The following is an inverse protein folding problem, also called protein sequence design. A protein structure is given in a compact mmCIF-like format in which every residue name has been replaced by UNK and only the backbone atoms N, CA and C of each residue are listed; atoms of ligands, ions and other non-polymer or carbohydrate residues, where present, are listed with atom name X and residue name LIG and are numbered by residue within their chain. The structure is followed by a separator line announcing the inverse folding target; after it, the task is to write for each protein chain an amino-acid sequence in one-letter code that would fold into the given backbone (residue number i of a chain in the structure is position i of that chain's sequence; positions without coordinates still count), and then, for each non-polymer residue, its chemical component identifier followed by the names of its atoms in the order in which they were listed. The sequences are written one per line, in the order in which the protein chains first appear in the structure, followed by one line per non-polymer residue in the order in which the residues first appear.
data_IF_494597294175
#
_entry.id   IF_494597294175
#
_cell.length_a   1.000
_cell.length_b   1.000
_cell.length_c   1.000
_cell.angle_alpha   90.00
_cell.angle_beta   90.00
_cell.angle_gamma   90.00
#
_symmetry.space_group_name_H-M   'P 1'
#
loop_
_entity.id
_entity.type
_entity.pdbx_description
1 polymer ?
#
# COMPACT_ATOMS: atom_id res chain seq x y z
N UNK A 1 5.03 3.62 7.78
CA UNK A 1 3.69 3.76 8.25
C UNK A 1 3.39 2.70 9.64
N UNK A 2 3.16 3.47 10.83
CA UNK A 2 2.72 1.88 12.03
C UNK A 2 1.30 2.19 11.67
N UNK A 3 0.49 0.54 12.02
CA UNK A 3 -0.90 0.34 11.93
C UNK A 3 -0.79 -0.08 13.39
N UNK A 4 -1.13 -0.08 13.99
CA UNK A 4 -1.72 -0.68 15.30
C UNK A 4 -3.01 -1.03 15.46
N UNK A 5 -2.94 -2.69 15.59
CA UNK A 5 -4.45 -3.40 15.91
C UNK A 5 -4.64 -3.36 17.17
N UNK A 6 -6.21 -2.57 17.45
CA UNK A 6 -6.62 -3.07 18.76
C UNK A 6 -7.22 -4.44 18.95
N UNK A 7 -7.82 -4.97 19.77
CA UNK A 7 -7.93 -6.54 20.45
C UNK A 7 -9.37 -6.68 19.73
N UNK A 8 -9.92 -5.24 19.41
CA UNK A 8 -11.35 -5.23 18.71
C UNK A 8 -11.32 -5.84 17.43
N UNK A 9 -10.06 -6.14 16.99
CA UNK A 9 -9.44 -6.03 15.17
C UNK A 9 -9.37 -4.54 14.28
N UNK A 10 -9.47 -3.37 15.18
CA UNK A 10 -9.24 -2.04 15.10
C UNK A 10 -8.10 -2.10 14.57
N UNK A 11 -8.21 -1.55 13.50
CA UNK A 11 -6.93 -0.66 12.94
C UNK A 11 -6.69 0.55 12.91
N UNK A 12 -5.73 1.41 14.31
CA UNK A 12 -5.37 2.24 14.38
C UNK A 12 -4.13 2.94 13.73
N UNK A 13 -3.91 3.85 12.76
CA UNK A 13 -2.90 4.38 11.96
C UNK A 13 -2.21 5.12 13.41
N UNK A 14 -0.84 5.08 13.38
CA UNK A 14 0.01 5.94 14.65
C UNK A 14 1.24 5.76 14.11
N UNK A 15 1.29 6.76 13.13
CA UNK A 15 2.75 7.60 12.28
C UNK A 15 2.12 8.51 11.82
N UNK A 16 2.12 10.03 12.74
CA UNK A 16 2.44 11.17 12.00
C UNK A 16 3.35 11.56 11.85
N UNK A 17 4.46 10.87 12.37
CA UNK A 17 6.22 11.67 12.65
C UNK A 17 6.79 11.31 11.18
N UNK A 18 6.42 11.75 10.30
CA UNK A 18 7.10 12.88 9.41
C UNK A 18 6.60 13.21 8.27
N UNK A 19 6.19 14.56 8.61
CA UNK A 19 4.93 15.28 7.47
C UNK A 19 6.88 16.03 7.17
N UNK A 20 7.33 15.67 6.12
CA UNK A 20 8.56 16.01 5.50
C UNK A 20 7.77 17.49 4.62
N UNK A 21 8.53 18.27 4.72
CA UNK A 21 8.46 19.33 4.24
C UNK A 21 9.17 19.55 2.94
N UNK A 22 8.17 19.60 1.48
CA UNK A 22 8.42 19.44 0.27
C UNK A 22 9.79 20.03 -0.10
N UNK A 23 11.18 19.14 -0.02
CA UNK A 23 12.15 19.90 -0.66
C UNK A 23 12.51 19.16 -1.86
N UNK A 24 12.99 19.65 -2.82
CA UNK A 24 12.94 19.23 -4.07
C UNK A 24 14.53 18.08 -4.10
N UNK A 25 14.66 17.43 -3.43
CA UNK A 25 15.84 16.63 -3.34
C UNK A 25 15.28 15.22 -2.65
N UNK A 26 14.36 14.45 -3.05
CA UNK A 26 14.40 13.31 -2.78
C UNK A 26 14.81 12.10 -3.94
N UNK A 27 15.66 12.84 -4.07
CA UNK A 27 16.69 11.51 -4.39
C UNK A 27 17.79 11.15 -3.34
N UNK A 28 17.70 9.52 -3.37
CA UNK A 28 18.54 8.96 -2.00
C UNK A 28 18.24 8.83 -0.44
N UNK A 29 17.11 9.12 0.02
CA UNK A 29 17.21 8.55 1.53
C UNK A 29 15.51 7.71 1.51
N UNK A 30 15.20 7.09 0.89
CA UNK A 30 13.80 6.41 1.27
C UNK A 30 14.97 4.87 1.56
N UNK A 31 14.80 5.06 3.50
CA UNK A 31 15.35 3.76 3.29
C UNK A 31 14.37 2.33 2.82
N UNK A 32 15.70 1.76 2.01
CA UNK A 32 15.41 0.76 0.96
C UNK A 32 14.59 -0.44 1.60
N UNK A 33 14.09 -0.31 2.81
CA UNK A 33 12.83 -1.12 3.41
C UNK A 33 11.37 -0.65 2.91
N UNK A 34 11.22 0.67 3.03
CA UNK A 34 9.71 1.28 2.45
C UNK A 34 9.32 0.99 1.19
N UNK A 35 10.03 1.07 0.09
CA UNK A 35 9.99 1.17 -1.27
C UNK A 35 8.83 0.46 -2.09
N UNK A 36 8.46 -0.77 -1.55
CA UNK A 36 7.86 -1.75 -1.38
C UNK A 36 5.97 -1.48 -1.61
N UNK A 37 6.12 -0.03 -0.23
CA UNK A 37 4.87 -0.02 -0.13
C UNK A 37 4.36 1.55 -0.87
N UNK A 38 5.36 1.93 -1.63
CA UNK A 38 5.58 3.79 -2.15
C UNK A 38 4.33 3.65 -3.96
N UNK A 39 3.56 4.36 -3.61
CA UNK A 39 2.58 4.40 -4.97
C UNK A 39 3.17 4.70 -6.15
N UNK A 40 3.01 4.06 -7.41
CA UNK A 40 3.97 4.61 -8.71
C UNK A 40 4.36 5.41 -8.89
N UNK A 41 3.13 6.41 -9.06
CA UNK A 41 3.20 8.07 -9.16
C UNK A 41 4.61 8.65 -8.76
N UNK A 42 4.31 8.43 -7.26
CA UNK A 42 5.67 8.83 -6.58
C UNK A 42 6.80 7.93 -6.98
N UNK A 43 6.72 7.21 -6.93
CA UNK A 43 8.28 6.08 -7.82
C UNK A 43 8.36 6.56 -8.79
N UNK A 44 7.42 7.20 -9.62
CA UNK A 44 8.43 8.04 -10.87
C UNK A 44 8.50 9.06 -10.30
N UNK A 45 8.66 9.97 -9.69
CA UNK A 45 8.88 11.37 -9.14
C UNK A 45 7.69 12.41 -9.66
N UNK A 46 6.28 11.80 -9.80
CA UNK A 46 5.68 12.69 -9.64
C UNK A 46 4.66 12.73 -8.19
N UNK A 47 4.11 14.49 -8.46
CA UNK A 47 3.65 15.11 -7.27
C UNK A 47 2.79 13.70 -6.19
N UNK A 48 3.41 14.15 -4.51
CA UNK A 48 3.14 13.33 -3.78
C UNK A 48 1.23 13.68 -3.25
N UNK A 49 0.40 13.04 -3.44
CA UNK A 49 -0.98 13.34 -3.15
C UNK A 49 -1.33 12.35 -1.81
N UNK A 50 -2.63 12.43 -1.24
CA UNK A 50 -3.44 11.76 -0.37
C UNK A 50 -3.68 10.29 -1.16
N UNK A 51 -4.15 10.46 -2.18
CA UNK A 51 -4.25 9.45 -2.95
C UNK A 51 -3.15 7.91 -3.24
N UNK A 52 -1.60 8.88 -2.90
CA UNK A 52 -0.91 7.70 -2.62
C UNK A 52 -0.18 7.24 -0.87
N UNK A 53 -1.07 7.48 0.25
CA UNK A 53 -1.81 6.76 1.55
C UNK A 53 -2.47 5.60 0.96
N UNK A 54 -3.67 6.30 -0.05
CA UNK A 54 -4.52 5.19 -0.40
C UNK A 54 -3.96 3.98 -0.68
N UNK A 55 -2.63 4.16 -1.88
CA UNK A 55 -2.40 2.89 -2.57
C UNK A 55 -1.90 2.55 -1.45
N UNK A 56 -0.48 2.86 -0.68
CA UNK A 56 0.05 2.47 0.64
C UNK A 56 -1.10 1.89 1.39
N UNK A 57 -1.99 2.06 1.59
CA UNK A 57 -3.02 0.89 2.27
C UNK A 57 -3.86 -0.22 1.64
N UNK A 58 -3.73 0.11 0.10
CA UNK A 58 -3.76 -1.15 -0.38
C UNK A 58 -3.08 -2.46 -0.37
N UNK A 59 -1.78 -2.33 -0.50
CA UNK A 59 -0.28 -2.67 -0.09
C UNK A 59 -0.28 -3.90 1.27
N UNK A 60 -0.97 -2.48 2.52
CA UNK A 60 -1.22 -3.16 3.86
C UNK A 60 -1.99 -3.77 3.74
N UNK A 61 -3.53 -4.36 3.36
CA UNK A 61 -4.57 -4.87 3.25
C UNK A 61 -3.67 -6.26 2.23
N UNK A 62 -3.18 -6.77 1.41
CA UNK A 62 -2.09 -7.69 0.73
C UNK A 62 -1.31 -8.27 1.85
N UNK A 63 -0.71 -7.01 2.72
CA UNK A 63 0.10 -8.00 3.36
C UNK A 63 -1.10 -8.59 4.85
N UNK A 64 -1.91 -7.91 5.69
CA UNK A 64 -2.76 -8.80 6.46
C UNK A 64 -3.11 -9.63 5.76
N UNK A 65 -3.73 -9.86 4.49
CA UNK A 65 -4.18 -11.36 4.30
C UNK A 65 -3.09 -12.37 3.97
N UNK A 66 -1.88 -11.80 3.46
CA UNK A 66 -1.02 -12.94 2.87
C UNK A 66 -0.06 -13.05 4.33
N UNK A 67 0.27 -12.34 5.29
CA UNK A 67 0.80 -12.23 6.33
C UNK A 67 2.49 -12.63 5.97
N UNK A 68 2.99 -11.87 4.76
CA UNK A 68 3.67 -11.76 4.30
C UNK A 68 4.40 -10.43 4.20
N UNK A 69 5.15 -10.29 3.74
CA UNK A 69 6.04 -9.01 3.48
C UNK A 69 5.71 -8.60 2.10
N UNK A 70 5.05 -7.60 1.32
CA UNK A 70 4.83 -7.15 -0.16
C UNK A 70 6.01 -7.90 -0.66
N UNK A 71 5.43 -8.56 -2.03
CA UNK A 71 6.59 -9.13 -3.09
C UNK A 71 7.26 -9.80 -2.25
N UNK A 72 7.27 -10.68 -1.26
CA UNK A 72 8.28 -11.93 -0.95
C UNK A 72 8.50 -12.80 -1.65
N UNK A 73 7.52 -13.08 -2.58
CA UNK A 73 8.12 -14.24 -3.64
C UNK A 73 8.44 -13.95 -5.03
N UNK A 74 9.14 -12.12 -4.81
CA UNK A 74 9.86 -11.79 -6.37
C UNK A 74 11.39 -11.63 -5.49
N UNK A 75 11.44 -11.88 -3.89
CA UNK A 75 13.17 -11.08 -3.44
C UNK A 75 13.61 -12.47 -3.45
N UNK A 76 15.07 -13.09 -3.57
CA UNK A 76 16.17 -13.53 -3.92
C UNK A 76 16.90 -13.45 -2.46
N UNK A 77 17.88 -14.19 -2.20
CA UNK A 77 18.58 -13.96 -1.06
C UNK A 77 19.79 -13.67 -1.38
N UNK A 78 20.35 -13.25 -2.42
CA UNK A 78 21.41 -13.06 -2.64
C UNK A 78 21.68 -11.57 -2.55
N UNK A 79 20.34 -10.59 -3.15
CA UNK A 79 20.67 -9.11 -3.20
C UNK A 79 19.31 -8.19 -3.23
N UNK A 80 19.03 -8.03 -1.86
CA UNK A 80 18.11 -7.11 -0.81
C UNK A 80 17.92 -6.22 -1.83
N UNK A 81 18.82 -5.38 -1.86
CA UNK A 81 18.56 -3.72 -2.26
C UNK A 81 18.20 -3.87 -3.68
N UNK A 82 19.09 -4.48 -4.65
CA UNK A 82 18.35 -4.40 -6.11
C UNK A 82 17.79 -4.70 -6.06
N UNK A 83 17.11 -6.06 -5.48
CA UNK A 83 15.17 -6.76 -5.22
C UNK A 83 13.72 -5.32 -4.99
N UNK A 84 14.75 -4.68 -4.17
CA UNK A 84 14.27 -3.62 -3.90
C UNK A 84 14.02 -2.63 -5.13
N UNK A 85 14.66 -1.64 -5.74
CA UNK A 85 14.66 -1.23 -6.79
C UNK A 85 14.17 -1.66 -7.99
N UNK A 86 14.14 -2.63 -8.39
CA UNK A 86 14.04 -3.52 -9.22
C UNK A 86 11.90 -4.04 -9.21
N UNK A 87 11.74 -4.23 -7.96
CA UNK A 87 10.30 -4.21 -7.51
C UNK A 87 9.31 -2.72 -7.95
N UNK A 88 10.33 -1.75 -7.07
CA UNK A 88 9.83 -0.17 -7.57
C UNK A 88 10.00 -0.16 -8.88
N UNK A 89 10.57 -0.67 -9.75
CA UNK A 89 10.65 -0.35 -10.99
C UNK A 89 8.99 -0.91 -11.62
N UNK A 90 9.34 -1.85 -11.59
CA UNK A 90 7.93 -3.14 -12.50
C UNK A 90 6.32 -2.50 -11.29
N UNK A 91 6.58 -1.94 -10.31
CA UNK A 91 5.50 -1.36 -9.45
C UNK A 91 5.04 -0.11 -10.50
N UNK A 92 5.90 0.75 -10.56
CA UNK A 92 6.02 2.48 -11.37
C UNK A 92 5.44 1.90 -12.67
N UNK A 93 5.78 1.25 -13.39
CA UNK A 93 6.01 0.56 -14.52
C UNK A 93 4.46 -0.06 -14.80
N UNK A 94 3.98 -0.32 -13.75
CA UNK A 94 2.02 -1.46 -13.91
C UNK A 94 2.71 -2.65 -14.09
N UNK A 95 3.79 -2.96 -13.71
CA UNK A 95 3.88 -4.63 -14.13
C UNK A 95 3.76 -5.52 -12.90
N UNK A 96 4.01 -4.78 -12.06
CA UNK A 96 4.09 -6.03 -10.38
C UNK A 96 2.41 -4.79 -9.57
N UNK A 97 2.02 -5.95 -9.10
CA UNK A 97 0.80 -5.73 -7.82
C UNK A 97 0.98 -6.20 -6.88
N UNK A 98 0.55 -6.19 -5.51
CA UNK A 98 0.59 -7.08 -4.18
C UNK A 98 -0.88 -8.10 -5.01
N UNK A 99 -0.25 -9.43 -4.41
CA UNK A 99 -0.84 -10.58 -4.26
C UNK A 99 -1.92 -10.63 -2.79
N UNK A 100 -3.19 -11.38 -3.28
CA UNK A 100 -3.96 -11.65 -2.19
C UNK A 100 -4.50 -13.50 -2.10
N UNK A 101 -4.16 -14.12 -1.12
CA UNK A 101 -4.33 -15.37 -0.80
C UNK A 101 -5.91 -15.29 -1.59
N UNK A 102 -6.49 -16.87 -1.82
CA UNK A 102 -7.42 -17.17 -2.23
C UNK A 102 -8.25 -17.42 -1.27
N UNK A 103 -8.21 -17.13 0.14
CA UNK A 103 -9.29 -17.15 1.48
C UNK A 103 -9.57 -15.50 1.73
N UNK A 104 -8.98 -14.68 0.69
CA UNK A 104 -8.93 -13.54 0.68
C UNK A 104 -10.66 -12.78 0.80
N UNK A 105 -11.76 -12.24 1.70
CA UNK A 105 -12.73 -12.04 1.86
C UNK A 105 -13.06 -10.93 0.31
N UNK A 106 -13.73 -11.41 -0.56
CA UNK A 106 -13.95 -10.84 -1.93
C UNK A 106 -14.26 -9.10 -1.97
N UNK A 107 -14.76 -8.60 -0.67
CA UNK A 107 -15.19 -7.35 -0.40
C UNK A 107 -13.91 -6.58 -0.20
N UNK A 108 -12.87 -7.29 0.98
CA UNK A 108 -11.80 -6.47 0.94
C UNK A 108 -10.71 -6.49 -0.31
N UNK A 109 -10.79 -8.05 -0.74
CA UNK A 109 -9.99 -7.72 -2.07
C UNK A 109 -10.51 -6.65 -2.94
N UNK A 110 -11.89 -6.49 -3.00
CA UNK A 110 -11.96 -5.55 -3.96
C UNK A 110 -11.83 -4.51 -3.86
N UNK A 111 -11.79 -4.11 -2.12
CA UNK A 111 -11.35 -2.79 -2.02
C UNK A 111 -9.80 -2.07 -2.28
N UNK A 112 -9.31 -3.41 -1.72
CA UNK A 112 -7.78 -3.23 -1.98
C UNK A 112 -7.30 -2.98 -3.54
N UNK A 113 -8.17 -3.88 -4.25
CA UNK A 113 -8.01 -4.11 -5.96
C UNK A 113 -7.86 -2.43 -5.89
N UNK A 114 -8.90 -1.40 -5.50
CA UNK A 114 -9.26 -0.19 -5.93
C UNK A 114 -8.29 0.79 -5.70
N UNK A 115 -7.65 0.37 -4.35
CA UNK A 115 -6.87 1.15 -3.35
C UNK A 115 -5.31 0.99 -4.36
N UNK A 116 -5.19 -0.01 -5.20
CA UNK A 116 -3.78 -0.50 -5.86
C UNK A 116 -3.81 -0.06 -7.39
N UNK A 117 -5.26 0.76 -7.55
CA UNK A 117 -5.08 1.61 -9.05
C UNK A 117 -3.86 2.07 -9.12
N UNK A 118 -3.52 1.91 -10.74
CA UNK A 118 -2.15 2.81 -11.28
C UNK A 118 -2.53 4.46 -10.89
N UNK A 119 -3.36 4.56 -12.00
CA UNK A 119 -3.80 5.84 -11.84
C UNK A 119 -4.37 6.21 -10.60
N UNK A 120 -3.84 7.46 -9.59
CA UNK A 120 -4.43 8.17 -8.40
C UNK A 120 -5.80 8.11 -8.46
N UNK A 121 -6.29 9.02 -9.96
CA UNK A 121 -7.36 9.51 -10.00
C UNK A 121 -9.09 8.16 -9.96
N UNK A 122 -8.26 7.27 -10.25
CA UNK A 122 -9.22 5.65 -9.69
C UNK A 122 -9.05 5.19 -8.53
N UNK A 123 -8.43 5.83 -7.36
CA UNK A 123 -8.59 5.13 -6.26
C UNK A 123 -9.25 5.76 -5.55
N UNK A 124 -10.23 5.18 -4.54
CA UNK A 124 -11.40 5.91 -4.03
C UNK A 124 -10.58 6.80 -2.84
N UNK A 125 -11.41 7.69 -2.40
CA UNK A 125 -11.20 8.91 -1.15
C UNK A 125 -10.95 7.95 0.35
N UNK A 126 -10.36 8.90 1.30
CA UNK A 126 -10.52 8.20 2.19
C UNK A 126 -11.84 8.37 2.92
N UNK A 127 -12.80 8.98 2.37
CA UNK A 127 -14.27 9.18 2.57
C UNK A 127 -15.19 8.02 2.62
N UNK A 128 -14.36 7.62 1.14
CA UNK A 128 -15.25 6.26 0.23
C UNK A 128 -14.88 5.38 0.90
N UNK A 129 -13.43 5.41 1.38
CA UNK A 129 -13.01 4.02 2.08
C UNK A 129 -13.63 3.55 3.46
N UNK A 130 -14.06 4.69 4.00
CA UNK A 130 -15.12 4.12 5.89
C UNK A 130 -15.68 4.10 5.06
N UNK A 131 -16.92 4.94 4.07
CA UNK A 131 -18.75 4.15 4.14
C UNK A 131 -18.32 2.65 3.59
N UNK A 132 -17.15 2.29 2.74
CA UNK A 132 -17.30 1.19 2.22
C UNK A 132 -16.80 -0.01 2.96
N UNK A 133 -16.12 0.24 4.38
CA UNK A 133 -16.03 -0.63 5.05
C UNK A 133 -17.21 -0.58 6.22
N UNK A 134 -17.83 0.06 6.40
CA UNK A 134 -19.08 0.52 7.44
C UNK A 134 -20.41 -0.50 6.79
N UNK A 135 -20.57 -0.63 5.24
CA UNK A 135 -21.29 -1.18 4.39
C UNK A 135 -21.23 -2.39 4.45
N UNK A 136 -19.80 -3.11 4.66
CA UNK A 136 -19.39 -4.68 4.37
C UNK A 136 -19.90 -5.53 6.49
N UNK A 137 -19.65 -4.46 7.04
CA UNK A 137 -20.21 -4.78 8.76
C UNK A 137 -22.09 -5.21 8.59
N UNK A 138 -22.61 -4.96 7.65
CA UNK A 138 -24.33 -5.21 7.40
C UNK A 138 -24.59 -6.72 7.22
N UNK A 139 -23.42 -7.21 6.27
CA UNK A 139 -24.30 -8.65 5.94
C UNK A 139 -23.92 -9.86 7.16
N UNK A 140 -24.34 -9.82 8.19
CA UNK A 140 -24.67 -10.97 9.15
C UNK A 140 -26.04 -10.63 9.79
N UNK A 141 -26.68 -11.18 9.18
CA UNK A 141 -28.05 -11.39 9.91
C UNK A 141 -28.66 -12.56 9.01
#
# INVERSE_FOLDING_TARGET
MNVLLTSALRAKLTDFGVSRSVSHQTTMTAEVGTLAWIAPEVLNGERYTEKADIYSFGVILSEIDTLRQPYQNMRTDTASMANNAHIAFLVGAGQLRPDFTSKCPPAVRALAERCLAQSPDNRPSASELVDGLHGTSGLSK
#
